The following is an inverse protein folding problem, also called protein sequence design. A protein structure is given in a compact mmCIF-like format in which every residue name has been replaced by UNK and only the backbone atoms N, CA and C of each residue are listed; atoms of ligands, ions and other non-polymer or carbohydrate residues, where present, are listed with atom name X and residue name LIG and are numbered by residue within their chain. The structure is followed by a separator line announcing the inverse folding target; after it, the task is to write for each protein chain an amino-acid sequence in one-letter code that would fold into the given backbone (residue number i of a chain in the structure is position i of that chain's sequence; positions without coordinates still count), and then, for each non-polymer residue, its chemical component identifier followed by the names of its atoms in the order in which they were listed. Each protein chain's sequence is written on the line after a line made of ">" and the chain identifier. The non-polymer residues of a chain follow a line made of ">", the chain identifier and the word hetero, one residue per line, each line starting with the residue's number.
data_IF_539261631546
#
_entry.id   IF_539261631546
#
_cell.length_a   1.000
_cell.length_b   1.000
_cell.length_c   1.000
_cell.angle_alpha   90.00
_cell.angle_beta   90.00
_cell.angle_gamma   90.00
#
_symmetry.space_group_name_H-M   'P 1'
#
loop_
_entity.id
_entity.type
_entity.pdbx_description
1 polymer ?
#
# COMPACT_ATOMS: atom_id res chain seq x y z
N UNK A 1 -6.99 7.95 18.59
CA UNK A 1 -6.85 6.49 18.88
C UNK A 1 -5.72 6.54 20.35
N UNK A 2 -6.05 5.48 21.04
CA UNK A 2 -5.27 5.17 22.18
C UNK A 2 -4.56 4.15 22.15
N UNK A 3 -4.63 3.54 20.76
CA UNK A 3 -3.43 2.53 20.97
C UNK A 3 -2.69 2.25 19.24
N UNK A 4 -1.70 1.75 19.38
CA UNK A 4 -1.33 1.45 17.69
C UNK A 4 -2.13 0.45 16.99
N UNK A 5 -2.00 0.88 16.08
CA UNK A 5 -3.11 -0.30 15.03
C UNK A 5 -2.20 -1.42 14.60
N UNK A 6 -0.96 -1.12 14.23
CA UNK A 6 -0.32 -2.53 13.93
C UNK A 6 -0.08 -3.23 15.17
N UNK A 7 0.67 -3.54 16.54
CA UNK A 7 0.44 -3.87 18.03
C UNK A 7 -0.31 -3.99 19.00
N UNK A 8 -1.58 -3.23 18.67
CA UNK A 8 -1.91 -3.11 20.20
C UNK A 8 -1.61 -1.94 21.59
N UNK A 9 -0.01 -1.96 21.10
CA UNK A 9 0.18 -1.38 22.40
C UNK A 9 0.22 0.44 22.89
N UNK A 10 -0.51 0.43 24.14
CA UNK A 10 -0.68 1.89 24.34
C UNK A 10 0.19 3.21 24.40
N UNK A 11 2.00 2.31 24.53
CA UNK A 11 3.37 3.12 24.78
C UNK A 11 3.21 4.17 23.42
N UNK A 12 2.53 5.50 23.54
CA UNK A 12 2.83 6.20 21.88
C UNK A 12 3.57 7.22 22.35
N UNK A 13 4.07 7.69 21.28
CA UNK A 13 4.97 9.27 21.36
C UNK A 13 4.37 10.01 20.45
N UNK A 14 3.39 11.14 20.67
CA UNK A 14 2.72 12.18 19.98
C UNK A 14 3.45 13.15 19.78
N UNK A 15 4.03 13.55 18.46
CA UNK A 15 4.45 14.63 17.75
C UNK A 15 3.58 16.01 18.14
N UNK A 16 3.91 16.83 17.60
CA UNK A 16 3.93 18.43 17.81
C UNK A 16 2.41 18.36 16.81
N UNK A 17 1.51 19.05 17.10
CA UNK A 17 0.30 19.05 15.86
C UNK A 17 0.75 20.32 14.82
N UNK A 18 0.48 19.35 13.82
CA UNK A 18 0.64 20.45 12.34
C UNK A 18 -0.40 21.35 12.25
N UNK A 19 0.60 22.92 12.10
CA UNK A 19 -0.43 23.94 11.73
C UNK A 19 -1.00 23.96 10.89
N UNK A 20 -0.55 23.11 9.49
CA UNK A 20 -1.34 22.82 8.53
C UNK A 20 -2.52 22.07 8.50
N UNK A 21 -2.53 20.54 9.11
CA UNK A 21 -3.75 19.86 8.80
C UNK A 21 -4.53 20.12 10.24
N UNK A 22 -3.84 20.35 11.18
CA UNK A 22 -4.29 20.31 12.43
C UNK A 22 -4.46 18.77 13.70
N UNK A 23 -3.25 17.94 12.77
CA UNK A 23 -3.22 17.10 13.05
C UNK A 23 -1.98 16.44 13.74
N UNK A 24 -1.89 15.61 14.55
CA UNK A 24 -0.52 15.18 15.52
C UNK A 24 -0.28 13.90 14.64
N UNK A 25 1.16 13.61 14.41
CA UNK A 25 1.61 12.14 13.95
C UNK A 25 1.76 11.32 15.70
N UNK A 26 1.29 10.14 15.50
CA UNK A 26 1.97 9.54 16.82
C UNK A 26 2.68 8.07 16.40
N UNK A 27 3.88 8.26 17.23
CA UNK A 27 4.66 7.03 16.75
C UNK A 27 4.93 5.76 18.18
N UNK A 28 4.41 4.68 17.68
CA UNK A 28 4.33 3.90 18.62
C UNK A 28 5.83 3.22 19.20
N UNK A 29 6.15 3.41 20.42
CA UNK A 29 7.65 2.65 21.04
C UNK A 29 7.80 1.37 20.70
N UNK A 30 6.90 0.58 21.02
CA UNK A 30 6.72 -0.76 21.25
C UNK A 30 7.30 -1.30 19.74
N UNK A 31 6.45 -0.60 18.44
CA UNK A 31 6.59 -1.43 16.90
C UNK A 31 7.63 -0.86 16.17
N UNK A 32 7.43 0.87 16.52
CA UNK A 32 7.76 1.92 15.28
C UNK A 32 6.71 2.48 14.51
N UNK A 33 5.81 1.48 14.53
CA UNK A 33 5.25 2.16 13.55
C UNK A 33 4.43 3.68 13.79
N UNK A 34 4.10 4.29 12.31
CA UNK A 34 3.77 6.17 12.93
C UNK A 34 2.71 6.23 12.02
N UNK A 35 1.67 6.75 13.14
CA UNK A 35 0.04 6.88 12.24
C UNK A 35 -0.60 7.98 12.94
N UNK A 36 -1.58 8.64 12.63
CA UNK A 36 -1.81 9.13 13.13
C UNK A 36 -2.70 9.20 14.46
N UNK A 37 -2.22 10.07 15.50
CA UNK A 37 -2.08 10.16 17.04
C UNK A 37 -3.61 10.93 17.67
N UNK A 38 -4.32 11.80 16.92
CA UNK A 38 -5.87 12.10 16.99
C UNK A 38 -6.39 11.99 15.72
N UNK A 39 -8.08 11.95 15.86
CA UNK A 39 -8.68 11.86 14.88
C UNK A 39 -9.39 10.71 14.62
N UNK A 40 -10.03 10.54 14.35
CA UNK A 40 -10.37 8.54 13.19
C UNK A 40 -9.86 8.50 12.26
N UNK A 41 -9.55 7.56 11.99
CA UNK A 41 -9.31 7.35 10.60
C UNK A 41 -10.25 7.66 9.36
N UNK A 42 -11.36 7.88 10.03
CA UNK A 42 -12.72 8.21 9.35
C UNK A 42 -12.76 9.69 9.06
N UNK A 43 -12.19 10.23 9.78
CA UNK A 43 -11.72 11.80 9.09
C UNK A 43 -10.61 12.06 8.56
N UNK A 44 -9.77 11.28 7.96
CA UNK A 44 -9.13 11.10 6.81
C UNK A 44 -10.70 11.68 5.55
N UNK A 45 -10.34 12.40 5.38
CA UNK A 45 -11.57 11.95 3.63
C UNK A 45 -10.86 10.84 3.10
N UNK A 46 -11.98 9.97 2.83
CA UNK A 46 -11.90 9.15 1.94
C UNK A 46 -12.21 9.76 0.71
N UNK A 47 -11.14 10.18 0.13
CA UNK A 47 -11.43 10.95 -1.30
C UNK A 47 -12.86 10.45 -2.17
N UNK A 48 -13.81 11.15 -1.92
CA UNK A 48 -15.10 10.63 -2.45
C UNK A 48 -14.87 10.10 -4.14
N UNK A 49 -14.06 9.25 -3.96
CA UNK A 49 -13.53 8.46 -5.45
C UNK A 49 -14.95 8.07 -5.99
N UNK A 50 -15.89 8.52 -5.90
CA UNK A 50 -16.98 8.14 -6.69
C UNK A 50 -17.67 8.86 -7.38
N UNK A 51 -16.64 10.48 -7.32
CA UNK A 51 -16.97 12.15 -8.31
C UNK A 51 -15.67 11.58 -9.17
N UNK A 52 -14.74 10.80 -9.24
CA UNK A 52 -13.38 10.58 -10.40
C UNK A 52 -14.11 10.25 -11.56
N UNK A 53 -14.22 10.87 -12.53
CA UNK A 53 -14.92 10.05 -13.65
C UNK A 53 -13.59 9.02 -14.29
N UNK A 54 -14.40 7.97 -14.74
CA UNK A 54 -13.38 6.68 -15.19
C UNK A 54 -12.24 7.31 -16.35
N UNK A 55 -12.29 8.51 -16.95
CA UNK A 55 -11.06 9.01 -18.03
C UNK A 55 -9.86 9.83 -16.98
N UNK A 56 -10.82 10.48 -15.31
CA UNK A 56 -9.47 10.87 -15.01
C UNK A 56 -8.79 9.70 -14.15
N UNK A 57 -9.38 8.59 -13.91
CA UNK A 57 -8.98 7.30 -13.15
C UNK A 57 -7.90 6.87 -14.27
N UNK A 58 -8.07 6.81 -15.52
CA UNK A 58 -7.37 5.93 -16.34
C UNK A 58 -5.81 6.92 -16.71
N UNK A 59 -6.29 8.29 -16.94
CA UNK A 59 -4.68 8.85 -17.23
C UNK A 59 -4.11 8.95 -15.67
N UNK A 60 -5.01 8.83 -14.70
CA UNK A 60 -4.00 8.52 -13.33
C UNK A 60 -3.42 7.40 -13.37
N UNK A 61 -3.86 6.45 -13.50
CA UNK A 61 -3.20 5.07 -13.51
C UNK A 61 -2.11 4.76 -14.54
N UNK A 62 -2.53 5.21 -15.72
CA UNK A 62 -1.22 5.49 -16.67
C UNK A 62 -0.34 6.09 -16.24
N UNK A 63 -0.66 7.41 -15.99
CA UNK A 63 0.87 8.16 -15.41
C UNK A 63 1.36 7.42 -14.34
N UNK A 64 1.13 6.45 -13.48
CA UNK A 64 1.20 5.53 -12.25
C UNK A 64 2.49 4.74 -12.64
N UNK A 65 1.70 4.07 -13.61
CA UNK A 65 2.25 2.85 -13.47
C UNK A 65 3.46 3.01 -14.78
N UNK A 66 3.23 3.35 -15.65
CA UNK A 66 4.39 3.45 -16.78
C UNK A 66 5.13 1.70 -16.85
N UNK A 67 6.31 1.84 -17.01
CA UNK A 67 7.23 0.25 -17.49
C UNK A 67 6.96 -0.11 -16.56
N UNK A 68 7.56 0.71 -15.32
CA UNK A 68 8.05 0.45 -13.46
C UNK A 68 6.85 -0.61 -13.08
N UNK A 69 5.85 -0.39 -13.19
CA UNK A 69 5.01 -1.33 -12.52
C UNK A 69 4.79 -2.53 -13.18
N UNK A 70 5.09 -2.67 -14.29
CA UNK A 70 4.88 -4.17 -14.99
C UNK A 70 6.36 -4.79 -14.74
N UNK A 71 7.32 -4.24 -14.70
CA UNK A 71 8.15 -5.25 -13.96
C UNK A 71 8.17 -5.67 -12.77
N UNK A 72 7.94 -4.65 -11.90
CA UNK A 72 7.99 -5.18 -10.36
C UNK A 72 6.75 -5.67 -10.57
N UNK A 73 5.29 -6.36 -10.59
CA UNK A 73 4.62 -7.33 -10.89
C UNK A 73 4.96 -8.46 -11.46
N UNK A 74 5.51 -8.29 -12.30
CA UNK A 74 6.29 -9.91 -12.79
C UNK A 74 7.31 -9.86 -12.48
N UNK A 75 7.85 -9.23 -11.24
CA UNK A 75 8.98 -9.70 -10.45
C UNK A 75 8.43 -11.01 -8.81
N UNK A 76 7.48 -9.86 -8.50
CA UNK A 76 6.63 -10.57 -7.89
C UNK A 76 5.75 -12.06 -7.93
N UNK A 77 5.10 -11.77 -9.22
CA UNK A 77 4.35 -12.67 -9.42
C UNK A 77 5.04 -14.13 -10.28
N UNK A 78 6.73 -13.42 -10.28
CA UNK A 78 7.28 -14.69 -10.95
C UNK A 78 8.10 -15.72 -9.13
N UNK A 79 8.13 -15.34 -8.10
CA UNK A 79 8.40 -15.45 -6.48
C UNK A 79 6.87 -15.95 -6.24
N UNK A 80 5.41 -16.05 -6.44
CA UNK A 80 4.66 -16.50 -6.21
C UNK A 80 4.31 -17.43 -6.96
N UNK A 81 4.48 -17.61 -8.52
CA UNK A 81 4.04 -18.77 -9.27
C UNK A 81 5.06 -19.79 -8.85
N UNK A 82 6.34 -19.62 -8.12
CA UNK A 82 7.45 -20.76 -7.71
C UNK A 82 6.51 -21.20 -6.72
N UNK A 83 5.63 -21.65 -6.20
CA UNK A 83 5.14 -21.50 -4.79
C UNK A 83 3.48 -22.09 -4.63
N UNK A 84 3.27 -21.59 -6.21
CA UNK A 84 1.70 -21.29 -6.38
C UNK A 84 1.04 -23.03 -7.47
N UNK A 85 -0.01 -23.68 -7.39
CA UNK A 85 -0.09 -24.61 -7.97
C UNK A 85 -0.44 -23.80 -9.92
N UNK A 86 -0.42 -24.33 -11.23
CA UNK A 86 -0.77 -23.91 -12.09
C UNK A 86 -1.86 -22.81 -12.33
N UNK A 87 -2.64 -23.75 -11.84
CA UNK A 87 -4.25 -23.03 -11.93
C UNK A 87 -4.67 -22.19 -10.83
N UNK A 88 -3.57 -21.56 -10.43
CA UNK A 88 -4.17 -20.81 -8.86
C UNK A 88 -5.36 -19.54 -9.20
N UNK A 89 -6.05 -19.56 -8.01
CA UNK A 89 -6.81 -18.62 -7.95
C UNK A 89 -6.06 -17.07 -7.27
N UNK A 90 -5.56 -15.88 -7.94
CA UNK A 90 -5.06 -15.27 -7.10
C UNK A 90 -5.96 -14.10 -7.71
N UNK A 91 -5.89 -13.25 -6.27
CA UNK A 91 -6.96 -12.50 -6.04
C UNK A 91 -6.48 -11.13 -5.41
N UNK A 92 -6.51 -9.92 -6.16
CA UNK A 92 -5.76 -8.59 -6.10
C UNK A 92 -6.58 -7.61 -5.49
N UNK A 93 -6.83 -7.45 -3.68
CA UNK A 93 -7.36 -6.31 -3.54
C UNK A 93 -6.88 -4.83 -3.92
N UNK A 94 -7.83 -4.10 -4.30
CA UNK A 94 -7.56 -2.50 -4.75
C UNK A 94 -7.17 -2.75 -5.79
N UNK A 95 -7.73 -3.38 -6.75
CA UNK A 95 -6.91 -3.93 -7.93
C UNK A 95 -6.97 -3.22 -9.32
N UNK A 96 -7.46 -1.90 -8.82
CA UNK A 96 -7.72 -0.62 -9.54
C UNK A 96 -8.24 -1.11 -11.04
N UNK A 97 -7.37 -0.11 -12.05
CA UNK A 97 -8.11 -0.78 -13.42
C UNK A 97 -7.60 -2.33 -14.21
N UNK A 98 -7.28 -3.25 -12.55
CA UNK A 98 -7.10 -4.55 -13.44
C UNK A 98 -5.59 -4.69 -14.19
N UNK A 99 -4.88 -3.89 -14.45
CA UNK A 99 -3.72 -4.15 -15.12
C UNK A 99 -2.61 -5.50 -14.53
N UNK A 100 -2.58 -5.55 -13.03
CA UNK A 100 -1.78 -6.43 -12.00
C UNK A 100 -2.68 -7.71 -12.49
N UNK A 101 -4.08 -8.17 -12.46
CA UNK A 101 -4.56 -9.42 -12.67
C UNK A 101 -4.52 -9.70 -14.18
N UNK A 102 -4.72 -8.86 -15.02
CA UNK A 102 -4.62 -9.10 -16.54
C UNK A 102 -3.26 -9.67 -16.76
N UNK A 103 -2.03 -9.01 -16.29
CA UNK A 103 -0.67 -9.62 -16.50
C UNK A 103 -0.57 -10.79 -15.37
N UNK A 104 -0.68 -10.94 -14.23
CA UNK A 104 -0.99 -12.48 -13.70
C UNK A 104 -1.78 -13.26 -14.58
N UNK A 105 -3.02 -13.13 -15.13
CA UNK A 105 -3.67 -14.12 -16.36
C UNK A 105 -2.60 -14.37 -17.19
N UNK A 106 -2.34 -13.26 -17.94
CA UNK A 106 -2.08 -13.18 -19.66
C UNK A 106 -0.79 -14.15 -19.52
N UNK A 107 0.49 -13.56 -18.54
CA UNK A 107 1.94 -13.75 -18.25
C UNK A 107 2.11 -15.38 -17.56
N UNK A 108 1.59 -15.57 -16.52
CA UNK A 108 1.40 -16.59 -15.68
C UNK A 108 0.52 -17.39 -15.62
N UNK A 109 -0.43 -17.46 -16.15
CA UNK A 109 -1.60 -18.83 -16.91
C UNK A 109 -2.37 -18.96 -15.50
N UNK A 110 -2.50 -17.68 -14.25
CA UNK A 110 -3.27 -17.83 -13.43
C UNK A 110 -4.86 -17.41 -13.54
N UNK A 111 -5.88 -17.65 -12.48
CA UNK A 111 -7.41 -18.01 -12.28
C UNK A 111 -7.06 -16.38 -11.88
N UNK A 112 -7.94 -14.93 -12.37
CA UNK A 112 -7.72 -14.00 -11.35
C UNK A 112 -8.86 -13.48 -11.08
N UNK A 113 -9.01 -12.64 -10.04
CA UNK A 113 -10.09 -12.12 -9.72
C UNK A 113 -9.65 -10.93 -8.87
N UNK A 114 -10.84 -10.13 -8.18
CA UNK A 114 -9.93 -9.11 -7.05
C UNK A 114 -11.21 -7.81 -7.19
N UNK A 115 -10.92 -7.12 -6.23
CA UNK A 115 -11.92 -6.16 -5.74
C UNK A 115 -11.39 -4.58 -5.75
N UNK A 116 -12.08 -3.58 -6.07
CA UNK A 116 -11.94 -2.30 -5.93
C UNK A 116 -13.34 -1.92 -4.99
N UNK A 117 -13.05 -0.54 -4.31
CA UNK A 117 -14.01 -0.14 -3.83
C UNK A 117 -14.59 1.44 -4.78
N UNK A 118 -14.03 1.48 -5.79
CA UNK A 118 -14.26 2.53 -7.00
C UNK A 118 -14.79 1.95 -8.05
N UNK A 119 -16.26 2.54 -8.41
CA UNK A 119 -16.81 1.81 -9.37
C UNK A 119 -16.50 1.87 -10.79
N UNK A 120 -15.63 3.50 -10.55
CA UNK A 120 -15.03 3.32 -12.26
C UNK A 120 -13.35 2.88 -12.24
N UNK A 121 -13.06 2.47 -11.57
CA UNK A 121 -12.31 1.27 -11.57
C UNK A 121 -12.57 0.25 -11.79
N UNK A 122 -13.08 -0.27 -11.31
CA UNK A 122 -13.85 -1.84 -11.92
C UNK A 122 -14.61 -2.09 -12.88
N UNK A 123 -15.10 -0.82 -13.56
CA UNK A 123 -15.48 -0.85 -14.74
C UNK A 123 -14.29 -0.62 -16.15
N UNK A 124 -13.36 0.08 -15.53
CA UNK A 124 -12.38 0.28 -16.43
C UNK A 124 -11.49 -0.95 -16.53
N UNK A 125 -11.25 -1.53 -15.43
CA UNK A 125 -10.49 -2.74 -15.57
C UNK A 125 -11.33 -4.41 -16.78
N UNK A 126 -12.67 -3.90 -16.44
CA UNK A 126 -13.56 -4.69 -17.59
C UNK A 126 -13.36 -4.22 -19.10
N UNK A 127 -12.97 -2.74 -19.22
CA UNK A 127 -13.29 -2.11 -20.61
C UNK A 127 -11.59 -2.54 -21.00
N UNK A 128 -10.78 -2.27 -20.32
CA UNK A 128 -9.69 -2.10 -20.73
C UNK A 128 -9.03 -4.09 -20.68
N UNK A 129 -8.89 -4.87 -19.91
CA UNK A 129 -8.87 -6.04 -19.72
C UNK A 129 -9.13 -7.09 -19.56
N UNK A 130 -10.22 -6.85 -19.71
CA UNK A 130 -11.30 -7.96 -19.32
C UNK A 130 -11.31 -8.87 -18.21
N UNK A 131 -11.27 -8.15 -17.52
CA UNK A 131 -10.76 -8.44 -16.29
C UNK A 131 -12.11 -8.60 -14.75
N UNK A 132 -12.84 -9.52 -14.96
CA UNK A 132 -14.02 -8.86 -13.59
C UNK A 132 -13.71 -8.62 -11.88
N UNK A 133 -13.84 -7.46 -11.88
CA UNK A 133 -13.57 -7.20 -9.97
C UNK A 133 -15.09 -6.84 -9.43
N UNK A 134 -14.86 -7.19 -8.37
CA UNK A 134 -16.01 -6.92 -7.48
C UNK A 134 -15.82 -5.49 -6.56
N UNK A 135 -17.14 -5.03 -6.59
CA UNK A 135 -17.14 -3.57 -6.17
C UNK A 135 -17.35 -3.72 -4.38
N UNK A 136 -16.93 -3.13 -3.75
CA UNK A 136 -16.70 -3.18 -2.30
C UNK A 136 -15.55 -3.69 -1.97
N UNK A 137 -15.44 -4.29 -0.61
CA UNK A 137 -14.72 -4.78 0.40
C UNK A 137 -14.47 -6.37 0.41
N UNK A 138 -13.38 -6.90 0.39
CA UNK A 138 -13.51 -8.41 0.37
C UNK A 138 -14.67 -9.24 1.52
N UNK A 139 -14.52 -8.79 2.65
CA UNK A 139 -15.42 -9.20 2.81
C UNK A 139 -16.57 -9.21 3.17
N UNK A 140 -16.99 -8.46 1.93
CA UNK A 140 -18.75 -8.37 1.35
C UNK A 140 -18.87 -9.59 0.69
N UNK A 141 -17.57 -10.20 0.05
CA UNK A 141 -18.20 -11.25 -1.49
C UNK A 141 -17.88 -12.35 -0.87
N UNK A 142 -17.67 -12.99 0.45
CA UNK A 142 -17.90 -14.46 0.61
C UNK A 142 -16.94 -15.10 0.78
N UNK A 143 -15.62 -14.61 0.76
CA UNK A 143 -14.53 -15.57 0.67
C UNK A 143 -14.37 -16.08 1.47
N UNK A 144 -14.40 -17.75 1.61
CA UNK A 144 -13.99 -18.27 3.02
C UNK A 144 -13.28 -19.43 2.50
N UNK A 145 -11.86 -19.55 2.41
CA UNK A 145 -11.11 -20.20 2.49
C UNK A 145 -10.82 -21.21 0.94
N UNK A 146 -11.01 -20.15 0.10
CA UNK A 146 -11.27 -20.33 -1.88
C UNK A 146 -9.88 -19.81 -2.35
N UNK A 147 -9.31 -18.46 -1.78
CA UNK A 147 -8.11 -18.67 -2.43
C UNK A 147 -6.91 -18.56 -2.69
N UNK A 148 -5.96 -19.02 -3.41
CA UNK A 148 -4.76 -19.46 -3.42
C UNK A 148 -3.95 -18.28 -3.43
N UNK A 149 -4.00 -16.96 -3.73
CA UNK A 149 -2.85 -15.81 -2.75
C UNK A 149 -3.87 -14.83 -2.96
N UNK A 150 -3.63 -13.82 -2.02
CA UNK A 150 -4.14 -12.64 -2.02
C UNK A 150 -3.04 -11.65 -2.39
N UNK A 151 -3.08 -10.56 -3.33
CA UNK A 151 -2.33 -9.35 -3.55
C UNK A 151 -2.63 -8.32 -3.02
N UNK A 152 -1.72 -7.17 -2.53
CA UNK A 152 -2.12 -5.35 -2.32
C UNK A 152 -0.89 -4.74 -2.79
N UNK A 153 -1.52 -3.75 -3.82
CA UNK A 153 -0.69 -3.11 -4.58
C UNK A 153 -0.61 -1.63 -3.67
N UNK A 154 -0.04 -1.63 -2.33
CA UNK A 154 -0.31 -0.62 -1.57
C UNK A 154 -1.32 0.21 -0.86
N UNK A 155 -2.74 -0.94 -0.86
CA UNK A 155 -3.93 -0.89 0.18
C UNK A 155 -3.75 -0.64 1.53
N UNK A 156 -2.97 -1.61 2.07
CA UNK A 156 -3.27 -1.28 3.30
C UNK A 156 -2.98 -0.44 4.14
N UNK A 157 -1.95 0.17 3.92
CA UNK A 157 -1.82 2.02 4.11
C UNK A 157 -3.09 2.78 4.09
N UNK A 158 -3.79 2.67 3.15
CA UNK A 158 -5.25 3.58 2.78
C UNK A 158 -6.33 3.02 3.80
N UNK A 159 -6.63 1.65 4.33
CA UNK A 159 -7.82 1.46 4.82
C UNK A 159 -8.00 2.06 5.98
N UNK A 160 -8.98 1.72 7.11
CA UNK A 160 -9.20 2.69 8.26
C UNK A 160 -8.76 1.83 9.33
N UNK A 161 -9.52 0.50 8.97
CA UNK A 161 -9.07 -1.02 9.54
C UNK A 161 -8.12 -1.89 9.23
N UNK A 162 -6.62 -1.72 9.10
CA UNK A 162 -6.15 -2.45 8.73
C UNK A 162 -5.88 -3.73 9.32
N UNK A 163 -6.19 -3.67 10.64
CA UNK A 163 -6.63 -5.00 11.37
C UNK A 163 -7.34 -5.91 10.66
N UNK A 164 -8.39 -5.63 10.87
CA UNK A 164 -10.10 -5.97 10.48
C UNK A 164 -9.85 -6.87 8.58
N UNK A 165 -8.99 -5.80 7.95
CA UNK A 165 -8.55 -6.28 6.60
C UNK A 165 -8.04 -7.37 6.26
N UNK A 166 -6.65 -7.50 7.83
CA UNK A 166 -5.70 -8.67 7.53
C UNK A 166 -6.44 -9.94 7.63
N UNK A 167 -7.12 -9.89 8.91
CA UNK A 167 -8.04 -10.90 9.63
C UNK A 167 -8.80 -11.83 8.08
N UNK A 168 -9.82 -10.29 7.16
CA UNK A 168 -10.83 -11.22 6.18
C UNK A 168 -10.03 -11.50 5.30
N UNK A 169 -8.59 -11.35 4.57
CA UNK A 169 -7.47 -11.81 4.03
C UNK A 169 -7.18 -13.42 4.67
N UNK A 170 -7.30 -13.49 5.34
CA UNK A 170 -6.45 -14.74 6.68
C UNK A 170 -7.40 -15.60 6.47
N UNK A 171 -8.74 -15.31 6.55
CA UNK A 171 -9.91 -16.02 6.23
C UNK A 171 -10.26 -16.43 4.94
N UNK A 172 -10.18 -15.69 3.87
CA UNK A 172 -10.10 -15.93 2.24
C UNK A 172 -9.52 -16.34 2.38
N UNK A 173 -8.25 -16.54 2.80
CA UNK A 173 -7.09 -17.57 1.89
C UNK A 173 -7.51 -19.30 2.33
N UNK A 174 -6.95 -19.96 1.51
CA UNK A 174 -6.59 -21.68 1.43
C UNK A 174 -5.59 -21.86 2.31
N UNK A 175 -5.75 -22.85 3.42
CA UNK A 175 -4.82 -23.26 4.25
C UNK A 175 -3.42 -23.54 3.56
N UNK A 176 -2.45 -22.80 3.84
CA UNK A 176 -0.90 -22.85 2.97
C UNK A 176 -1.19 -21.72 2.03
N UNK A 177 -2.46 -20.92 1.93
CA UNK A 177 -2.39 -19.67 0.64
C UNK A 177 -1.39 -18.58 1.03
N UNK A 178 -0.82 -17.92 0.14
CA UNK A 178 0.02 -16.35 -0.20
C UNK A 178 -0.92 -15.21 -0.05
N UNK A 179 0.05 -14.21 0.83
CA UNK A 179 -0.12 -13.47 0.77
C UNK A 179 0.88 -12.42 0.32
N UNK A 180 0.98 -11.75 -0.88
CA UNK A 180 1.87 -10.62 -0.93
C UNK A 180 1.37 -8.83 -0.18
N UNK A 181 2.37 -7.94 0.41
CA UNK A 181 1.58 -6.78 0.21
C UNK A 181 2.67 -5.91 0.27
N UNK A 182 2.67 -5.39 -0.13
CA UNK A 182 3.31 -3.77 -0.63
C UNK A 182 2.95 -2.72 0.14
N UNK A 183 3.57 -1.77 1.20
CA UNK A 183 3.17 -0.89 2.14
C UNK A 183 4.05 -0.01 2.32
N UNK A 184 3.92 1.56 2.54
CA UNK A 184 4.98 2.39 3.34
C UNK A 184 5.72 2.17 4.32
N UNK A 185 7.06 2.76 4.06
CA UNK A 185 8.07 2.23 5.33
C UNK A 185 8.33 3.72 6.05
N UNK A 186 8.18 3.30 6.91
CA UNK A 186 8.65 4.47 7.81
C UNK A 186 10.20 4.17 7.80
N UNK A 187 10.93 5.13 7.38
CA UNK A 187 12.14 5.45 6.66
C UNK A 187 13.38 6.36 7.53
N UNK A 188 14.18 5.93 7.30
CA UNK A 188 15.11 7.35 7.80
C UNK A 188 15.01 9.09 7.84
N UNK A 189 14.13 8.96 6.36
CA UNK A 189 13.62 10.36 5.80
C UNK A 189 12.50 10.95 6.73
N UNK A 190 11.76 9.80 7.26
CA UNK A 190 10.40 10.05 7.81
C UNK A 190 10.46 10.92 9.18
N UNK A 191 12.04 9.52 9.85
CA UNK A 191 12.46 9.99 10.92
C UNK A 191 13.01 11.31 11.04
N UNK A 192 13.51 11.67 9.84
CA UNK A 192 14.16 13.41 10.06
C UNK A 192 13.46 13.87 9.86
N UNK A 193 12.08 14.05 8.59
CA UNK A 193 10.80 14.73 8.93
C UNK A 193 10.13 14.83 10.13
N UNK A 194 9.96 13.76 11.26
CA UNK A 194 9.43 13.86 12.10
C UNK A 194 10.53 14.99 13.01
N UNK A 195 11.72 14.50 13.25
CA UNK A 195 12.72 15.06 14.32
C UNK A 195 12.60 16.93 13.58
N UNK A 196 12.47 17.07 12.84
CA UNK A 196 12.78 18.81 11.96
C UNK A 196 11.03 19.41 12.41
N UNK A 197 10.30 18.68 12.45
CA UNK A 197 8.64 19.23 12.83
C UNK A 197 8.62 19.01 14.35
N UNK A 198 9.31 18.05 15.30
CA UNK A 198 9.62 18.76 16.48
C UNK A 198 10.40 19.59 16.86
N UNK A 199 11.40 19.80 15.99
CA UNK A 199 12.11 21.26 16.49
C UNK A 199 11.60 22.46 16.13
N UNK A 200 11.00 22.09 15.10
CA UNK A 200 9.86 23.69 14.80
C UNK A 200 8.48 23.71 15.60
N UNK A 201 8.81 22.56 16.47
CA UNK A 201 7.05 22.75 17.35
C UNK A 201 5.71 22.99 16.46
N UNK A 202 6.13 22.13 15.14
CA UNK A 202 5.19 21.65 13.92
C UNK A 202 4.76 23.11 13.01
N UNK A 203 5.52 23.73 13.04
CA UNK A 203 6.00 24.86 11.87
C UNK A 203 6.21 24.40 10.53
N UNK A 204 7.51 23.88 10.52
CA UNK A 204 7.73 22.99 9.60
C UNK A 204 7.42 21.23 9.00
N UNK A 205 6.55 21.48 8.58
CA UNK A 205 5.98 19.51 8.31
C UNK A 205 5.44 19.08 7.25
N UNK A 206 5.29 19.81 5.92
CA UNK A 206 5.30 19.14 4.79
C UNK A 206 6.02 18.17 4.20
N UNK A 207 7.08 17.62 4.66
CA UNK A 207 7.27 16.51 4.19
C UNK A 207 6.38 15.15 5.58
N UNK A 208 6.55 15.24 6.62
CA UNK A 208 6.33 14.35 7.16
C UNK A 208 4.63 14.64 7.11
N UNK A 209 3.62 15.43 6.87
CA UNK A 209 2.44 15.45 6.72
C UNK A 209 2.36 14.63 5.29
N UNK A 210 2.96 14.86 4.45
CA UNK A 210 2.77 14.74 3.05
C UNK A 210 2.67 12.41 2.63
N UNK A 211 3.84 12.55 3.90
CA UNK A 211 3.79 11.00 4.17
C UNK A 211 2.44 10.06 4.50
N UNK A 212 2.06 10.80 5.86
CA UNK A 212 0.98 10.23 6.65
C UNK A 212 -0.74 11.21 6.08
N UNK A 213 -0.13 12.08 6.12
CA UNK A 213 -1.52 13.34 6.31
C UNK A 213 -2.30 12.67 5.21
N UNK A 214 -2.19 13.04 3.43
CA UNK A 214 -3.03 13.37 3.01
C UNK A 214 -3.58 11.48 2.13
N UNK A 215 -2.37 10.37 1.64
CA UNK A 215 -2.96 9.37 1.52
C UNK A 215 -2.16 8.18 2.66
N UNK A 216 -1.65 8.11 3.33
CA UNK A 216 -1.67 7.41 4.06
C UNK A 216 -1.86 7.43 6.25
N UNK A 217 -2.34 6.02 5.92
CA UNK A 217 -3.10 6.00 7.93
C UNK A 217 -2.13 5.71 8.53
N UNK A 218 -0.93 5.11 7.56
CA UNK A 218 0.22 4.57 9.04
C UNK A 218 1.50 4.09 7.47
N UNK A 219 2.44 4.35 8.49
CA UNK A 219 4.24 4.09 7.59
C UNK A 219 4.04 2.76 8.56
N UNK A 220 4.53 1.72 8.19
CA UNK A 220 5.23 0.48 8.83
C UNK A 220 6.54 0.68 8.97
N UNK A 221 7.01 0.14 10.10
CA UNK A 221 8.53 -0.37 10.40
C UNK A 221 8.50 -2.13 9.89
N UNK A 222 9.42 -2.79 9.15
CA UNK A 222 9.74 -4.35 9.56
C UNK A 222 8.69 -5.04 10.37
N UNK A 223 8.83 -4.33 11.96
CA UNK A 223 8.76 -4.62 13.45
C UNK A 223 7.10 -5.01 12.82
N UNK A 224 6.97 -3.50 12.74
CA UNK A 224 5.50 -3.54 12.85
C UNK A 224 4.60 -4.19 12.33
N UNK A 225 4.94 -4.28 10.74
CA UNK A 225 4.00 -5.24 10.12
C UNK A 225 4.14 -6.63 10.21
N UNK A 226 5.41 -7.20 10.15
CA UNK A 226 5.45 -8.76 11.41
C UNK A 226 4.19 -8.95 12.33
N UNK A 227 4.24 -7.69 13.32
CA UNK A 227 3.62 -7.62 14.20
C UNK A 227 2.12 -8.32 14.07
N UNK A 228 1.88 -6.91 12.88
CA UNK A 228 -0.05 -6.73 12.63
C UNK A 228 -0.59 -8.49 11.50
N UNK A 229 0.82 -8.76 11.38
CA UNK A 229 0.14 -10.32 10.27
C UNK A 229 0.36 -11.15 11.10
N UNK A 230 1.61 -11.57 12.21
CA UNK A 230 1.26 -12.41 13.07
C UNK A 230 -0.10 -12.57 14.17
N UNK A 231 -0.49 -11.16 14.37
CA UNK A 231 -1.77 -11.40 14.69
C UNK A 231 -2.87 -11.24 14.27
N UNK A 232 -2.87 -11.45 12.79
CA UNK A 232 -3.63 -11.72 11.89
C UNK A 232 -3.76 -13.43 11.82
N UNK A 233 -3.12 -14.04 12.39
CA UNK A 233 -2.43 -15.42 11.89
C UNK A 233 -1.83 -16.20 10.58
N UNK A 234 -0.64 -15.11 10.20
CA UNK A 234 -0.02 -15.15 9.27
C UNK A 234 1.15 -15.93 9.77
N UNK A 235 1.88 -16.70 8.99
CA UNK A 235 3.46 -17.25 9.51
C UNK A 235 4.37 -17.45 8.04
N UNK A 236 5.60 -17.58 8.32
CA UNK A 236 6.38 -17.32 7.14
C UNK A 236 6.66 -16.29 6.38
N UNK A 237 6.75 -15.28 7.29
CA UNK A 237 6.66 -13.40 7.06
C UNK A 237 7.91 -13.17 6.55
N UNK A 238 7.93 -13.10 5.22
CA UNK A 238 9.00 -12.30 4.47
C UNK A 238 9.34 -10.63 4.81
N UNK A 239 10.17 -10.09 5.04
CA UNK A 239 10.00 -8.31 4.83
C UNK A 239 11.13 -8.34 4.24
N UNK A 240 10.84 -6.98 2.75
CA UNK A 240 11.81 -7.02 1.97
C UNK A 240 11.85 -5.51 2.01
N UNK A 241 12.99 -4.49 2.36
CA UNK A 241 12.43 -3.23 1.85
C UNK A 241 13.28 -2.65 0.51
N UNK A 242 12.71 -1.81 -0.31
CA UNK A 242 12.27 -1.41 -1.45
C UNK A 242 12.41 -0.10 -1.65
N UNK A 243 13.67 0.48 -2.70
CA UNK A 243 13.62 1.94 -2.53
C UNK A 243 12.39 2.20 -3.33
N UNK A 244 11.32 2.32 -4.12
CA UNK A 244 9.91 2.28 -4.62
C UNK A 244 9.00 1.90 -4.46
N UNK A 245 7.79 2.35 -5.10
CA UNK A 245 6.32 1.98 -5.42
C UNK A 245 6.54 0.94 -6.56
N UNK A 246 5.30 0.05 -6.77
CA UNK A 246 5.63 0.53 -8.30
C UNK A 246 4.57 1.25 -9.61
N UNK A 247 5.67 2.17 -8.85
CA UNK A 247 5.29 3.41 -9.70
C UNK A 247 6.51 4.23 -10.10
N UNK A 248 6.05 5.20 -11.39
CA UNK A 248 7.37 6.35 -11.97
C UNK A 248 8.09 6.90 -11.02
N UNK A 249 9.15 7.85 -10.86
CA UNK A 249 9.81 8.84 -9.93
C UNK A 249 8.71 10.51 -10.79
N UNK A 250 8.55 10.14 -12.09
CA UNK A 250 7.57 10.90 -12.75
C UNK A 250 5.94 11.09 -12.06
N UNK A 251 5.54 10.11 -11.93
CA UNK A 251 4.28 10.05 -11.31
C UNK A 251 4.33 10.39 -9.87
N UNK A 252 5.49 9.91 -9.26
CA UNK A 252 5.45 10.57 -8.00
C UNK A 252 5.78 12.52 -7.33
N UNK A 253 6.59 12.79 -8.48
CA UNK A 253 6.87 13.59 -8.29
C UNK A 253 5.84 14.93 -8.93
N UNK A 254 5.01 14.73 -9.84
CA UNK A 254 3.82 14.77 -10.57
C UNK A 254 2.55 15.56 -9.56
N UNK A 255 2.54 14.09 -8.51
CA UNK A 255 1.31 14.34 -7.62
C UNK A 255 1.78 15.98 -6.59
N UNK A 256 3.13 16.63 -6.75
CA UNK A 256 3.75 17.37 -5.87
C UNK A 256 3.29 18.84 -6.71
N UNK A 257 2.35 18.97 -7.82
CA UNK A 257 2.19 20.02 -9.10
C UNK A 257 3.46 21.19 -9.68
N UNK A 258 5.00 20.27 -9.42
CA UNK A 258 6.01 20.91 -9.78
C UNK A 258 5.84 21.48 -11.05
N UNK A 259 6.70 22.99 -10.89
CA UNK A 259 7.08 23.27 -12.73
C UNK A 259 7.51 22.27 -13.59
N UNK A 260 7.10 22.53 -15.26
CA UNK A 260 7.52 21.57 -16.11
C UNK A 260 8.73 21.10 -15.46
N UNK A 261 9.59 21.75 -15.64
CA UNK A 261 11.41 22.01 -15.92
C UNK A 261 11.53 20.94 -14.42
N UNK A 262 10.73 21.22 -12.94
CA UNK A 262 11.55 20.54 -11.94
C UNK A 262 10.74 19.17 -12.32
N UNK A 263 9.98 18.81 -12.71
CA UNK A 263 9.50 17.60 -12.76
C UNK A 263 10.43 16.85 -13.78
N UNK A 264 10.42 17.17 -15.12
CA UNK A 264 11.75 16.53 -15.96
C UNK A 264 12.85 16.33 -15.30
N UNK A 265 14.16 17.08 -14.67
CA UNK A 265 14.56 16.88 -14.02
C UNK A 265 15.07 16.30 -12.97
N UNK A 266 14.16 16.76 -12.08
CA UNK A 266 14.08 15.98 -10.66
C UNK A 266 13.26 14.67 -10.77
N UNK A 267 12.58 13.94 -12.05
CA UNK A 267 12.03 12.12 -11.92
C UNK A 267 13.37 11.97 -12.54
N UNK A 268 14.68 12.08 -13.69
CA UNK A 268 15.81 11.58 -14.29
C UNK A 268 16.78 11.51 -13.18
N UNK A 269 16.70 12.81 -11.84
CA UNK A 269 17.75 13.10 -10.77
C UNK A 269 17.33 11.78 -9.97
N UNK A 270 15.69 11.59 -9.39
CA UNK A 270 15.32 10.71 -8.84
C UNK A 270 15.61 9.16 -8.67
N UNK A 271 15.52 8.86 -10.27
CA UNK A 271 15.65 7.37 -10.84
C UNK A 271 17.08 7.27 -10.57
N UNK A 272 18.25 8.08 -11.64
CA UNK A 272 19.70 7.78 -10.97
C UNK A 272 19.87 7.88 -9.56
N UNK A 273 19.19 8.13 -8.04
CA UNK A 273 19.31 7.78 -7.01
C UNK A 273 18.76 6.41 -6.22
N UNK A 274 17.58 6.51 -6.98
CA UNK A 274 16.86 5.04 -6.72
C UNK A 274 17.22 3.75 -7.06
N UNK A 275 18.23 4.27 -8.60
CA UNK A 275 18.95 2.39 -9.30
C UNK A 275 20.86 2.71 -8.07
N UNK A 276 21.10 3.83 -7.56
CA UNK A 276 21.77 3.63 -6.57
C UNK A 276 21.92 2.66 -5.15
N UNK A 277 22.77 2.17 -4.67
CA UNK A 277 22.37 1.66 -3.60
C UNK A 277 22.50 2.39 -2.40
N UNK A 278 22.48 3.96 -2.18
CA UNK A 278 22.45 5.01 -1.17
C UNK A 278 20.36 4.93 -1.55
N UNK A 279 20.04 4.78 -2.40
CA UNK A 279 18.46 4.99 -2.44
C UNK A 279 18.15 4.87 -0.89
N UNK A 280 16.88 5.75 -0.35
CA UNK A 280 16.57 5.40 0.77
C UNK A 280 14.92 4.58 0.67
N UNK A 281 15.27 3.65 1.27
CA UNK A 281 14.14 1.98 0.89
C UNK A 281 13.00 2.77 1.82
N UNK A 282 11.76 3.03 1.06
CA UNK A 282 11.09 4.03 1.49
C UNK A 282 9.05 3.00 1.55
N UNK A 283 9.86 1.59 1.06
CA UNK A 283 8.65 0.68 0.58
C UNK A 283 9.49 -0.41 1.96
N UNK A 284 8.04 -1.28 1.84
CA UNK A 284 7.95 -2.69 2.25
C UNK A 284 7.31 -3.16 1.31
N UNK A 285 7.97 -4.58 0.56
CA UNK A 285 7.44 -5.26 0.13
C UNK A 285 7.74 -6.61 0.73
N UNK A 286 5.93 -7.53 1.60
CA UNK A 286 5.86 -8.64 2.22
C UNK A 286 5.12 -9.80 1.73
N UNK A 287 5.64 -10.88 1.90
CA UNK A 287 5.31 -12.15 1.85
C UNK A 287 4.80 -12.70 3.12
N UNK A 288 3.90 -13.61 2.90
CA UNK A 288 3.01 -14.23 4.02
C UNK A 288 2.57 -14.93 3.77
N UNK A 289 2.50 -16.15 4.87
CA UNK A 289 1.82 -17.74 4.20
C UNK A 289 0.50 -17.78 5.59
N UNK A 290 -0.57 -17.91 5.04
CA UNK A 290 -2.08 -18.71 6.22
C UNK A 290 -1.31 -19.95 6.64
N UNK A 291 -1.55 -20.48 7.82
CA UNK A 291 -0.97 -21.79 8.25
C UNK A 291 -1.52 -23.16 7.67
N UNK A 292 -1.00 -24.22 7.80
CA UNK A 292 -2.17 -25.43 7.18
C UNK A 292 -2.97 -25.72 8.25
N UNK A 293 -2.66 -25.38 9.24
CA UNK A 293 -3.89 -25.87 10.14
C UNK A 293 -3.62 -24.82 11.31
#
# INVERSE_FOLDING_TARGET
>A
MNACPACTSTDLRLGPVSHATGRAIARCRSCGATFWGNGSARDAEVIELDEVSQDDYADWTDLKRGEVGPEAWRAVTTKLKAQLPADALVYDIGAGDGGYPALARDEFGFRVSGNDVVEGAVKLAKDRHDVDLELGDISEHGHDGDLDAVTMWCVLAHVPDGAKLLADVNDALKPGGLLYLQTPRCSKVDKGAQLLQRATKGRVNKLADRRIAEHHTILHTEKSIRTALERAGFTDIVVEASPRYALTSRAYLASMNPPKWVLEAGSRAMDSVIESRLAPRIVLDVYARKPLS
#
